data_IF_203702802020
#
_entry.id   IF_203702802020
#
_cell.length_a   1.000
_cell.length_b   1.000
_cell.length_c   1.000
_cell.angle_alpha   90.00
_cell.angle_beta   90.00
_cell.angle_gamma   90.00
#
_symmetry.space_group_name_H-M   'P 1'
#
loop_
_entity.id
_entity.type
_entity.pdbx_description
1 polymer ?
2 non-polymer ?
3 water ?
#
# COMPACT_ATOMS: atom_id res chain seq x y z
N UNK A 1 -10.17 -5.22 6.44
CA UNK A 1 -9.34 -4.17 5.77
C UNK A 1 -9.80 -4.07 4.34
N UNK A 2 -9.58 -2.94 3.74
CA UNK A 2 -9.95 -2.78 2.33
C UNK A 2 -9.37 -1.47 1.79
N UNK A 3 -8.09 -1.53 1.48
CA UNK A 3 -7.38 -0.36 0.97
C UNK A 3 -7.16 -0.45 -0.55
N UNK A 4 -6.80 0.70 -1.08
CA UNK A 4 -6.52 0.88 -2.51
C UNK A 4 -5.16 1.53 -2.67
N UNK A 5 -4.40 0.95 -3.58
CA UNK A 5 -3.05 1.44 -3.90
C UNK A 5 -2.98 1.84 -5.37
N UNK A 6 -2.58 3.08 -5.58
CA UNK A 6 -2.46 3.64 -6.93
C UNK A 6 -1.06 4.22 -7.13
N UNK A 7 -0.85 4.72 -8.33
CA UNK A 7 0.44 5.31 -8.73
C UNK A 7 1.54 4.25 -8.79
N UNK A 8 1.13 3.02 -9.02
CA UNK A 8 2.04 1.88 -9.13
C UNK A 8 2.57 1.76 -10.56
N UNK A 9 3.62 0.98 -10.68
CA UNK A 9 4.27 0.73 -11.97
C UNK A 9 4.88 -0.67 -12.00
N UNK A 10 4.11 -1.63 -11.55
CA UNK A 10 4.53 -3.03 -11.53
C UNK A 10 4.59 -3.53 -12.96
N UNK A 11 5.77 -3.97 -13.36
CA UNK A 11 5.97 -4.48 -14.71
C UNK A 11 6.19 -5.99 -14.68
N UNK A 12 6.15 -6.67 -15.83
CA UNK A 12 6.31 -8.11 -15.85
C UNK A 12 7.64 -8.50 -15.23
N UNK A 13 7.57 -9.54 -14.42
CA UNK A 13 8.73 -10.09 -13.71
C UNK A 13 8.66 -9.74 -12.22
N UNK A 14 8.17 -8.54 -11.94
CA UNK A 14 8.04 -8.05 -10.56
C UNK A 14 6.95 -8.84 -9.84
N UNK A 15 7.14 -8.96 -8.54
CA UNK A 15 6.20 -9.69 -7.70
C UNK A 15 5.58 -8.77 -6.65
N UNK A 16 4.27 -8.92 -6.51
CA UNK A 16 3.46 -8.16 -5.54
C UNK A 16 2.91 -9.15 -4.52
N UNK A 17 3.31 -8.95 -3.29
CA UNK A 17 2.89 -9.84 -2.21
C UNK A 17 1.96 -9.13 -1.23
N UNK A 18 0.82 -9.74 -1.05
CA UNK A 18 -0.19 -9.26 -0.12
C UNK A 18 -0.34 -10.25 1.02
N UNK A 19 0.00 -9.79 2.20
CA UNK A 19 -0.09 -10.60 3.41
C UNK A 19 -1.24 -10.09 4.25
N UNK A 20 -1.97 -11.01 4.84
CA UNK A 20 -3.11 -10.66 5.67
C UNK A 20 -3.71 -11.90 6.33
N UNK A 21 -4.86 -11.68 6.91
CA UNK A 21 -5.59 -12.72 7.61
C UNK A 21 -7.06 -12.72 7.17
N UNK A 22 -7.52 -13.90 6.85
CA UNK A 22 -8.91 -14.12 6.46
C UNK A 22 -9.73 -14.15 7.74
N UNK A 23 -10.78 -13.35 7.77
CA UNK A 23 -11.66 -13.27 8.96
C UNK A 23 -12.31 -14.64 9.22
N UNK A 24 -12.52 -14.89 10.51
CA UNK A 24 -13.09 -16.17 11.01
C UNK A 24 -14.59 -16.32 10.68
N UNK A 25 -15.06 -15.52 9.75
CA UNK A 25 -16.48 -15.57 9.30
C UNK A 25 -16.59 -14.94 7.93
N UNK A 26 -15.51 -15.07 7.21
CA UNK A 26 -15.38 -14.53 5.87
C UNK A 26 -16.34 -15.18 4.88
N UNK A 27 -17.04 -14.31 4.18
CA UNK A 27 -17.97 -14.68 3.12
C UNK A 27 -17.15 -14.97 1.88
N UNK A 28 -16.07 -14.21 1.86
CA UNK A 28 -15.06 -14.22 0.82
C UNK A 28 -14.38 -12.85 0.78
N UNK A 29 -13.36 -12.77 -0.02
CA UNK A 29 -12.60 -11.54 -0.22
C UNK A 29 -12.13 -11.51 -1.66
N UNK A 30 -11.59 -10.38 -2.05
CA UNK A 30 -11.10 -10.20 -3.41
C UNK A 30 -9.84 -9.34 -3.42
N UNK A 31 -9.06 -9.59 -4.44
CA UNK A 31 -7.78 -8.89 -4.70
C UNK A 31 -7.73 -8.50 -6.18
N UNK A 32 -7.99 -7.23 -6.42
CA UNK A 32 -8.01 -6.67 -7.78
C UNK A 32 -6.76 -5.86 -8.12
N UNK A 33 -6.30 -6.12 -9.34
CA UNK A 33 -5.12 -5.46 -9.96
C UNK A 33 -5.50 -5.08 -11.39
N UNK A 34 -5.00 -3.92 -11.83
CA UNK A 34 -5.29 -3.43 -13.19
C UNK A 34 -4.80 -1.98 -13.36
N UNK A 35 -5.59 -1.24 -14.12
CA UNK A 35 -5.32 0.18 -14.42
C UNK A 35 -6.06 1.07 -13.41
N UNK A 36 -7.31 0.73 -13.20
CA UNK A 36 -8.20 1.43 -12.26
C UNK A 36 -9.35 0.48 -11.89
N UNK A 37 -10.26 0.99 -11.11
CA UNK A 37 -11.42 0.22 -10.61
C UNK A 37 -12.35 -0.27 -11.74
N UNK A 38 -12.29 0.37 -12.90
CA UNK A 38 -13.17 0.00 -14.03
C UNK A 38 -12.47 -0.99 -14.98
N UNK A 39 -11.17 -1.01 -14.93
CA UNK A 39 -10.36 -1.90 -15.79
C UNK A 39 -9.39 -2.70 -14.93
N UNK A 40 -9.74 -3.95 -14.75
CA UNK A 40 -8.97 -4.89 -13.95
C UNK A 40 -8.41 -6.02 -14.79
N UNK A 41 -7.15 -6.27 -14.57
CA UNK A 41 -6.44 -7.32 -15.24
C UNK A 41 -6.87 -8.64 -14.61
N UNK A 42 -7.16 -8.57 -13.31
CA UNK A 42 -7.59 -9.76 -12.57
C UNK A 42 -8.35 -9.43 -11.28
N UNK A 43 -9.45 -10.17 -11.15
CA UNK A 43 -10.35 -10.09 -10.01
C UNK A 43 -10.37 -11.45 -9.30
N UNK A 44 -9.36 -11.61 -8.44
CA UNK A 44 -9.19 -12.83 -7.62
C UNK A 44 -10.18 -12.77 -6.47
N UNK A 45 -11.17 -13.63 -6.54
CA UNK A 45 -12.24 -13.61 -5.54
C UNK A 45 -12.55 -14.96 -4.87
N UNK A 46 -11.75 -15.46 -3.91
CA UNK A 46 -12.09 -16.69 -3.21
C UNK A 46 -13.41 -16.48 -2.44
N UNK A 47 -14.36 -17.40 -2.66
CA UNK A 47 -15.70 -17.35 -2.01
C UNK A 47 -15.97 -18.57 -1.13
N UNK A 48 -16.18 -18.29 0.13
CA UNK A 48 -16.48 -19.35 1.11
C UNK A 48 -17.95 -19.71 0.98
N UNK A 49 -18.76 -18.69 1.07
CA UNK A 49 -20.21 -18.78 0.94
C UNK A 49 -20.71 -17.40 0.56
N UNK A 50 -20.62 -17.15 -0.72
CA UNK A 50 -21.02 -15.88 -1.32
C UNK A 50 -21.67 -16.10 -2.68
N UNK A 51 -22.82 -15.51 -2.82
CA UNK A 51 -23.63 -15.54 -4.06
C UNK A 51 -23.87 -16.99 -4.54
N UNK A 52 -24.22 -17.84 -3.60
CA UNK A 52 -24.53 -19.26 -3.88
C UNK A 52 -23.27 -20.12 -4.06
N UNK A 53 -22.13 -19.46 -4.14
CA UNK A 53 -20.85 -20.17 -4.30
C UNK A 53 -20.28 -20.52 -2.93
N UNK A 54 -19.94 -21.78 -2.81
CA UNK A 54 -19.36 -22.33 -1.59
C UNK A 54 -17.95 -22.84 -1.88
N UNK A 55 -17.01 -22.27 -1.15
CA UNK A 55 -15.58 -22.60 -1.26
C UNK A 55 -15.15 -22.74 -2.72
N UNK A 56 -15.22 -21.63 -3.42
CA UNK A 56 -14.83 -21.55 -4.84
C UNK A 56 -14.12 -20.25 -5.14
N UNK A 57 -13.04 -20.38 -5.88
CA UNK A 57 -12.25 -19.24 -6.31
C UNK A 57 -12.73 -18.82 -7.70
N UNK A 58 -13.12 -17.58 -7.78
CA UNK A 58 -13.60 -17.02 -9.04
C UNK A 58 -12.59 -15.99 -9.53
N UNK A 59 -12.24 -16.12 -10.78
CA UNK A 59 -11.31 -15.22 -11.46
C UNK A 59 -12.03 -14.56 -12.61
N UNK A 60 -11.74 -13.30 -12.81
CA UNK A 60 -12.38 -12.54 -13.87
C UNK A 60 -11.64 -11.24 -14.13
N UNK A 61 -11.93 -10.70 -15.29
CA UNK A 61 -11.37 -9.43 -15.72
C UNK A 61 -12.53 -8.45 -15.80
N UNK A 62 -12.17 -7.22 -16.00
CA UNK A 62 -13.14 -6.12 -16.10
C UNK A 62 -12.55 -5.06 -16.99
N UNK A 63 -13.35 -4.63 -17.94
CA UNK A 63 -12.94 -3.61 -18.88
C UNK A 63 -14.06 -2.63 -19.14
N UNK A 64 -13.77 -1.39 -18.89
CA UNK A 64 -14.72 -0.30 -19.08
C UNK A 64 -15.95 -0.54 -18.19
N UNK A 65 -15.67 -1.04 -16.99
CA UNK A 65 -16.67 -1.31 -15.95
C UNK A 65 -17.53 -2.56 -16.24
N UNK A 66 -17.13 -3.35 -17.23
CA UNK A 66 -17.88 -4.58 -17.59
C UNK A 66 -17.07 -5.83 -17.23
N UNK A 67 -17.74 -6.74 -16.54
CA UNK A 67 -17.13 -8.02 -16.13
C UNK A 67 -17.01 -8.93 -17.35
N UNK A 68 -15.94 -9.68 -17.37
CA UNK A 68 -15.67 -10.63 -18.46
C UNK A 68 -16.36 -11.95 -18.10
N UNK A 69 -15.94 -13.01 -18.76
CA UNK A 69 -16.48 -14.35 -18.52
C UNK A 69 -15.76 -14.96 -17.32
N UNK A 70 -16.54 -15.33 -16.33
CA UNK A 70 -16.02 -15.92 -15.10
C UNK A 70 -15.24 -17.19 -15.40
N UNK A 71 -14.27 -17.39 -14.56
CA UNK A 71 -13.39 -18.55 -14.60
C UNK A 71 -13.33 -19.12 -13.20
N UNK A 72 -14.04 -20.20 -13.01
CA UNK A 72 -14.12 -20.89 -11.72
C UNK A 72 -13.03 -21.93 -11.63
N UNK A 73 -12.32 -21.88 -10.52
CA UNK A 73 -11.21 -22.79 -10.24
C UNK A 73 -11.70 -23.95 -9.36
N UNK A 74 -11.01 -25.06 -9.50
CA UNK A 74 -11.32 -26.30 -8.78
C UNK A 74 -10.73 -26.31 -7.35
N UNK A 75 -9.52 -25.81 -7.22
CA UNK A 75 -8.82 -25.77 -5.92
C UNK A 75 -9.22 -24.55 -5.09
N UNK A 76 -9.33 -24.80 -3.80
CA UNK A 76 -9.68 -23.78 -2.79
C UNK A 76 -8.83 -23.98 -1.54
N UNK A 77 -7.52 -23.67 -1.61
CA UNK A 77 -6.59 -23.79 -0.49
C UNK A 77 -6.83 -22.79 0.63
N UNK A 78 -8.05 -22.32 0.83
CA UNK A 78 -8.30 -21.32 1.90
C UNK A 78 -9.31 -21.78 2.95
N UNK A 79 -9.09 -21.25 4.15
CA UNK A 79 -9.94 -21.52 5.33
C UNK A 79 -10.04 -20.21 6.14
N UNK A 80 -11.20 -20.03 6.74
CA UNK A 80 -11.48 -18.82 7.55
C UNK A 80 -10.57 -18.80 8.79
N UNK A 81 -10.05 -17.60 9.06
CA UNK A 81 -9.16 -17.34 10.21
C UNK A 81 -7.71 -17.69 9.86
N UNK A 82 -7.51 -17.92 8.60
CA UNK A 82 -6.22 -18.29 8.05
C UNK A 82 -5.41 -17.07 7.61
N UNK A 83 -4.16 -17.07 8.02
CA UNK A 83 -3.19 -16.02 7.69
C UNK A 83 -2.42 -16.48 6.46
N UNK A 84 -2.68 -15.81 5.35
CA UNK A 84 -2.05 -16.16 4.08
C UNK A 84 -1.38 -14.97 3.41
N UNK A 85 -0.45 -15.35 2.54
CA UNK A 85 0.35 -14.45 1.70
C UNK A 85 0.07 -14.80 0.23
N UNK A 86 -0.40 -13.80 -0.47
CA UNK A 86 -0.75 -13.94 -1.89
C UNK A 86 0.28 -13.20 -2.76
N UNK A 87 0.89 -13.95 -3.65
CA UNK A 87 1.91 -13.43 -4.57
C UNK A 87 1.34 -13.36 -5.99
N UNK A 88 1.47 -12.17 -6.55
CA UNK A 88 0.97 -11.88 -7.90
C UNK A 88 2.09 -11.35 -8.82
N UNK A 89 2.11 -11.95 -9.98
CA UNK A 89 3.05 -11.61 -11.06
C UNK A 89 2.32 -11.84 -12.38
N UNK A 90 2.88 -11.35 -13.44
CA UNK A 90 2.26 -11.49 -14.76
C UNK A 90 3.24 -11.19 -15.87
N UNK A 91 2.77 -11.45 -17.06
CA UNK A 91 3.49 -11.22 -18.30
C UNK A 91 2.44 -10.91 -19.37
N UNK A 92 2.85 -10.90 -20.60
CA UNK A 92 1.94 -10.57 -21.71
C UNK A 92 0.85 -11.64 -21.93
N UNK A 93 1.14 -12.86 -21.54
CA UNK A 93 0.21 -13.99 -21.76
C UNK A 93 -0.75 -14.25 -20.58
N UNK A 94 -0.24 -14.17 -19.34
CA UNK A 94 -1.13 -14.45 -18.19
C UNK A 94 -0.65 -13.84 -16.88
N UNK A 95 -1.55 -14.01 -15.92
CA UNK A 95 -1.39 -13.55 -14.54
C UNK A 95 -1.34 -14.79 -13.66
N UNK A 96 -0.40 -14.79 -12.76
CA UNK A 96 -0.21 -15.90 -11.84
C UNK A 96 -0.43 -15.42 -10.42
N UNK A 97 -1.10 -16.25 -9.67
CA UNK A 97 -1.38 -15.99 -8.26
C UNK A 97 -0.93 -17.21 -7.48
N UNK A 98 0.04 -17.02 -6.61
CA UNK A 98 0.54 -18.14 -5.82
C UNK A 98 0.36 -17.96 -4.34
N UNK A 99 -0.15 -19.03 -3.79
CA UNK A 99 -0.38 -19.17 -2.38
C UNK A 99 0.42 -20.38 -1.94
N UNK A 100 0.80 -20.58 -0.80
CA UNK A 100 1.68 -21.72 -0.48
C UNK A 100 1.35 -23.10 -1.09
N UNK A 101 0.07 -23.41 -1.27
CA UNK A 101 -0.32 -24.72 -1.79
C UNK A 101 -0.57 -24.81 -3.29
N UNK A 102 -1.23 -23.79 -3.84
CA UNK A 102 -1.58 -23.80 -5.25
C UNK A 102 -1.19 -22.52 -6.01
N UNK A 103 -0.98 -22.68 -7.30
CA UNK A 103 -0.68 -21.55 -8.16
C UNK A 103 -1.88 -21.47 -9.11
N UNK A 104 -2.50 -20.29 -9.17
CA UNK A 104 -3.63 -20.05 -10.03
C UNK A 104 -3.13 -19.27 -11.22
N UNK A 105 -3.68 -19.56 -12.39
CA UNK A 105 -3.28 -18.86 -13.59
C UNK A 105 -4.52 -18.30 -14.25
N UNK A 106 -4.39 -17.16 -14.91
CA UNK A 106 -5.53 -16.52 -15.58
C UNK A 106 -4.93 -15.77 -16.76
N UNK A 107 -5.52 -15.93 -17.96
CA UNK A 107 -5.00 -15.23 -19.15
C UNK A 107 -5.09 -13.72 -19.06
N UNK A 108 -4.02 -13.05 -19.53
CA UNK A 108 -3.96 -11.60 -19.56
C UNK A 108 -4.82 -11.19 -20.75
N UNK A 109 -6.13 -11.23 -20.56
CA UNK A 109 -7.09 -10.90 -21.60
C UNK A 109 -6.91 -9.48 -22.16
N UNK A 110 -6.72 -8.52 -21.27
CA UNK A 110 -6.58 -7.12 -21.66
C UNK A 110 -5.23 -6.76 -22.29
N UNK A 111 -4.29 -7.69 -22.29
CA UNK A 111 -2.97 -7.42 -22.86
C UNK A 111 -2.24 -6.29 -22.14
N UNK A 112 -2.60 -6.10 -20.88
CA UNK A 112 -2.02 -5.05 -20.05
C UNK A 112 -0.52 -5.36 -19.85
N UNK A 113 0.30 -4.31 -19.83
CA UNK A 113 1.75 -4.47 -19.66
C UNK A 113 2.33 -3.95 -18.34
N UNK A 114 1.48 -3.39 -17.49
CA UNK A 114 1.93 -2.91 -16.19
C UNK A 114 0.72 -2.72 -15.29
N UNK A 115 0.92 -2.91 -13.99
CA UNK A 115 -0.16 -2.74 -13.02
C UNK A 115 0.04 -1.41 -12.30
N UNK A 116 -1.01 -0.60 -12.26
CA UNK A 116 -0.94 0.69 -11.60
C UNK A 116 -1.96 0.79 -10.49
N UNK A 117 -2.81 -0.22 -10.37
CA UNK A 117 -3.87 -0.23 -9.38
C UNK A 117 -3.96 -1.57 -8.68
N UNK A 118 -4.16 -1.53 -7.36
CA UNK A 118 -4.29 -2.73 -6.54
C UNK A 118 -5.31 -2.38 -5.47
N UNK A 119 -6.27 -3.27 -5.23
CA UNK A 119 -7.27 -3.04 -4.21
C UNK A 119 -7.63 -4.35 -3.54
N UNK A 120 -7.75 -4.33 -2.22
CA UNK A 120 -8.12 -5.52 -1.45
C UNK A 120 -9.47 -5.22 -0.84
N UNK A 121 -10.45 -6.10 -1.04
CA UNK A 121 -11.78 -5.90 -0.47
C UNK A 121 -12.35 -7.18 0.15
N UNK A 122 -13.45 -7.02 0.87
CA UNK A 122 -14.07 -8.15 1.51
C UNK A 122 -13.55 -8.43 2.91
N UNK A 123 -13.73 -9.67 3.34
CA UNK A 123 -13.32 -10.11 4.67
C UNK A 123 -11.87 -10.56 4.74
N UNK A 124 -10.97 -9.62 4.50
CA UNK A 124 -9.53 -9.89 4.55
C UNK A 124 -8.91 -8.73 5.32
N UNK A 125 -7.97 -9.05 6.20
CA UNK A 125 -7.29 -8.03 6.97
C UNK A 125 -5.84 -7.96 6.48
N UNK A 126 -5.52 -6.89 5.76
CA UNK A 126 -4.19 -6.68 5.22
C UNK A 126 -3.21 -6.36 6.36
N UNK A 127 -2.05 -6.99 6.30
CA UNK A 127 -1.02 -6.79 7.29
C UNK A 127 0.23 -6.20 6.65
N UNK A 128 0.41 -6.47 5.36
CA UNK A 128 1.59 -5.97 4.65
C UNK A 128 1.48 -6.15 3.14
N UNK A 129 2.10 -5.23 2.40
CA UNK A 129 2.15 -5.26 0.94
C UNK A 129 3.62 -5.09 0.60
N UNK A 130 4.20 -6.09 -0.09
CA UNK A 130 5.61 -6.05 -0.45
C UNK A 130 5.80 -6.05 -1.96
N UNK A 131 6.90 -5.44 -2.40
CA UNK A 131 7.22 -5.37 -3.82
C UNK A 131 8.58 -6.03 -4.05
N UNK A 132 8.68 -6.85 -5.09
CA UNK A 132 9.92 -7.57 -5.41
C UNK A 132 10.14 -7.59 -6.92
N UNK B 1 10.26 6.26 -6.65
CA UNK B 1 8.96 5.64 -7.02
C UNK B 1 7.94 5.90 -5.90
N UNK B 2 6.99 6.79 -6.17
CA UNK B 2 6.02 7.12 -5.14
C UNK B 2 4.59 6.66 -5.33
N UNK B 3 4.15 5.78 -4.44
CA UNK B 3 2.79 5.26 -4.50
C UNK B 3 1.85 6.00 -3.54
N UNK B 4 0.56 5.75 -3.70
CA UNK B 4 -0.48 6.36 -2.87
C UNK B 4 -1.39 5.27 -2.34
N UNK B 5 -1.71 5.31 -1.06
CA UNK B 5 -2.59 4.33 -0.42
C UNK B 5 -3.76 5.12 0.14
N UNK B 6 -4.96 4.72 -0.26
CA UNK B 6 -6.17 5.39 0.20
C UNK B 6 -7.10 4.35 0.78
N UNK B 7 -8.21 4.81 1.34
CA UNK B 7 -9.22 3.94 1.93
C UNK B 7 -8.75 3.31 3.23
N UNK B 8 -7.86 4.00 3.93
CA UNK B 8 -7.34 3.48 5.19
C UNK B 8 -8.17 3.95 6.37
N UNK B 9 -8.00 3.28 7.49
CA UNK B 9 -8.70 3.61 8.72
C UNK B 9 -7.72 3.38 9.88
N UNK B 10 -6.57 4.05 9.82
CA UNK B 10 -5.55 3.93 10.85
C UNK B 10 -5.98 4.78 12.03
N UNK B 11 -6.23 4.11 13.15
CA UNK B 11 -6.65 4.77 14.38
C UNK B 11 -5.43 5.02 15.25
N UNK B 12 -5.53 5.96 16.21
CA UNK B 12 -4.39 6.23 17.08
C UNK B 12 -3.97 4.97 17.83
N UNK B 13 -2.67 4.71 17.86
CA UNK B 13 -2.17 3.53 18.53
C UNK B 13 -1.69 2.51 17.50
N UNK B 14 -2.19 2.62 16.27
CA UNK B 14 -1.78 1.71 15.20
C UNK B 14 -0.46 2.17 14.59
N UNK B 15 0.35 1.22 14.18
CA UNK B 15 1.65 1.51 13.60
C UNK B 15 1.67 1.28 12.10
N UNK B 16 2.20 2.26 11.35
CA UNK B 16 2.31 2.13 9.91
C UNK B 16 3.82 2.14 9.65
N UNK B 17 4.31 1.10 9.01
CA UNK B 17 5.73 0.97 8.74
C UNK B 17 6.02 1.01 7.24
N UNK B 18 6.88 1.92 6.83
CA UNK B 18 7.27 2.06 5.44
C UNK B 18 8.74 1.64 5.37
N UNK B 19 9.00 0.57 4.64
CA UNK B 19 10.34 0.05 4.49
C UNK B 19 10.78 0.22 3.05
N UNK B 20 12.00 0.69 2.85
CA UNK B 20 12.49 0.88 1.50
C UNK B 20 13.94 1.29 1.45
N UNK B 21 14.39 1.72 0.28
CA UNK B 21 15.76 2.13 0.08
C UNK B 21 15.86 3.53 -0.46
N UNK B 22 16.75 4.31 0.12
CA UNK B 22 17.00 5.69 -0.30
C UNK B 22 18.00 5.60 -1.47
N UNK B 23 17.68 6.23 -2.59
CA UNK B 23 18.57 6.19 -3.75
C UNK B 23 19.97 6.69 -3.39
N UNK B 24 20.98 6.16 -4.06
CA UNK B 24 22.37 6.54 -3.78
C UNK B 24 22.67 7.98 -4.15
N UNK B 25 21.84 8.53 -5.03
CA UNK B 25 21.98 9.91 -5.51
C UNK B 25 20.76 10.71 -5.06
N UNK B 26 20.21 10.34 -3.92
CA UNK B 26 19.02 11.01 -3.41
C UNK B 26 19.27 12.45 -3.04
N UNK B 27 18.27 13.28 -3.29
CA UNK B 27 18.34 14.68 -2.92
C UNK B 27 17.27 14.93 -1.85
N UNK B 28 16.29 14.03 -1.79
CA UNK B 28 15.22 14.14 -0.81
C UNK B 28 14.08 13.21 -1.14
N UNK B 29 13.19 13.01 -0.17
CA UNK B 29 12.01 12.17 -0.33
C UNK B 29 11.03 12.54 0.77
N UNK B 30 9.80 12.09 0.67
CA UNK B 30 8.84 12.42 1.71
C UNK B 30 7.80 11.36 1.94
N UNK B 31 7.27 11.38 3.17
CA UNK B 31 6.23 10.46 3.61
C UNK B 31 5.10 11.35 4.13
N UNK B 32 4.00 11.38 3.38
CA UNK B 32 2.84 12.19 3.70
C UNK B 32 1.74 11.29 4.24
N UNK B 33 1.13 11.71 5.34
CA UNK B 33 0.09 10.92 5.96
C UNK B 33 -1.05 11.86 6.38
N UNK B 34 -2.28 11.52 6.03
CA UNK B 34 -3.39 12.41 6.38
C UNK B 34 -4.75 12.05 5.83
N UNK B 35 -5.47 13.06 5.38
CA UNK B 35 -6.81 12.86 4.85
C UNK B 35 -6.81 12.65 3.34
N UNK B 36 -6.02 13.47 2.66
CA UNK B 36 -5.87 13.41 1.21
C UNK B 36 -4.68 14.28 0.88
N UNK B 37 -4.41 14.48 -0.40
CA UNK B 37 -3.27 15.27 -0.83
C UNK B 37 -3.21 16.73 -0.35
N UNK B 38 -4.37 17.36 -0.13
CA UNK B 38 -4.38 18.75 0.31
C UNK B 38 -4.56 18.97 1.80
N UNK B 39 -4.82 17.89 2.54
CA UNK B 39 -5.00 17.98 3.98
C UNK B 39 -4.17 16.86 4.63
N UNK B 40 -2.96 17.22 5.06
CA UNK B 40 -2.02 16.29 5.67
C UNK B 40 -1.76 16.55 7.13
N UNK B 41 -1.74 15.48 7.91
CA UNK B 41 -1.46 15.57 9.33
C UNK B 41 0.06 15.67 9.48
N UNK B 42 0.79 15.10 8.53
CA UNK B 42 2.25 15.14 8.57
C UNK B 42 2.90 14.97 7.21
N UNK B 43 3.87 15.82 6.95
CA UNK B 43 4.66 15.77 5.74
C UNK B 43 6.09 15.64 6.28
N UNK B 44 6.57 14.40 6.32
CA UNK B 44 7.92 14.08 6.80
C UNK B 44 8.82 14.17 5.58
N UNK B 45 9.70 15.17 5.55
CA UNK B 45 10.55 15.36 4.38
C UNK B 45 12.06 15.48 4.58
N UNK B 46 12.79 14.35 4.54
CA UNK B 46 14.24 14.37 4.70
C UNK B 46 14.86 14.95 3.42
N UNK B 47 15.64 16.03 3.55
CA UNK B 47 16.26 16.67 2.40
C UNK B 47 17.79 16.57 2.49
N UNK B 48 18.41 15.93 1.51
CA UNK B 48 19.86 15.80 1.47
C UNK B 48 20.43 17.09 0.92
N UNK B 49 19.82 17.57 -0.16
CA UNK B 49 20.21 18.81 -0.83
C UNK B 49 18.96 19.15 -1.64
N UNK B 50 18.00 19.75 -0.96
CA UNK B 50 16.72 20.08 -1.56
C UNK B 50 16.18 21.42 -1.06
N UNK B 51 15.85 22.31 -1.99
CA UNK B 51 15.32 23.63 -1.66
C UNK B 51 16.31 24.45 -0.85
N UNK B 52 17.59 24.29 -1.11
CA UNK B 52 18.59 25.02 -0.37
C UNK B 52 18.93 24.34 0.96
N UNK B 53 18.16 23.31 1.31
CA UNK B 53 18.41 22.57 2.53
C UNK B 53 19.43 21.48 2.28
N UNK B 54 20.31 21.30 3.26
CA UNK B 54 21.34 20.30 3.17
C UNK B 54 21.28 19.43 4.44
N UNK B 55 20.97 18.14 4.28
CA UNK B 55 20.88 17.19 5.38
C UNK B 55 19.97 17.63 6.51
N UNK B 56 18.72 17.94 6.18
CA UNK B 56 17.78 18.38 7.21
C UNK B 56 16.40 17.78 6.99
N UNK B 57 15.78 17.37 8.08
CA UNK B 57 14.44 16.83 8.04
C UNK B 57 13.46 18.00 8.25
N UNK B 58 12.59 18.21 7.28
CA UNK B 58 11.58 19.26 7.37
C UNK B 58 10.24 18.58 7.61
N UNK B 59 9.55 19.02 8.65
CA UNK B 59 8.23 18.50 8.99
C UNK B 59 7.22 19.63 8.84
N UNK B 60 6.01 19.29 8.42
CA UNK B 60 4.97 20.28 8.23
C UNK B 60 3.60 19.62 8.09
N UNK B 61 2.56 20.44 8.10
CA UNK B 61 1.20 19.96 7.94
C UNK B 61 0.62 20.74 6.76
N UNK B 62 -0.55 20.33 6.29
CA UNK B 62 -1.19 21.01 5.17
C UNK B 62 -2.69 20.97 5.43
N UNK B 63 -3.34 22.12 5.28
CA UNK B 63 -4.78 22.19 5.46
C UNK B 63 -5.39 22.92 4.28
N UNK B 64 -6.24 22.21 3.54
CA UNK B 64 -6.90 22.76 2.37
C UNK B 64 -5.92 23.29 1.34
N UNK B 65 -4.87 22.52 1.07
CA UNK B 65 -3.89 22.92 0.08
C UNK B 65 -2.87 23.96 0.52
N UNK B 66 -2.88 24.30 1.81
CA UNK B 66 -1.94 25.29 2.36
C UNK B 66 -1.02 24.74 3.47
N UNK B 67 0.28 24.82 3.24
CA UNK B 67 1.28 24.35 4.20
C UNK B 67 1.21 25.13 5.50
N UNK B 68 1.56 24.48 6.60
CA UNK B 68 1.59 25.15 7.89
C UNK B 68 2.99 25.71 8.04
N UNK B 69 3.43 25.96 9.26
CA UNK B 69 4.78 26.48 9.47
C UNK B 69 5.80 25.33 9.54
N UNK B 70 6.82 25.43 8.71
CA UNK B 70 7.87 24.42 8.63
C UNK B 70 8.58 24.21 9.95
N UNK B 71 8.85 22.95 10.27
CA UNK B 71 9.53 22.58 11.50
C UNK B 71 10.79 21.83 11.09
N UNK B 72 11.95 22.46 11.26
CA UNK B 72 13.21 21.79 10.92
C UNK B 72 13.72 21.07 12.17
N UNK B 73 13.98 19.79 12.04
CA UNK B 73 14.43 19.00 13.17
C UNK B 73 15.94 19.06 13.34
N UNK B 74 16.41 18.76 14.55
CA UNK B 74 17.82 18.82 14.88
C UNK B 74 18.67 17.67 14.37
N UNK B 75 18.08 16.48 14.31
CA UNK B 75 18.81 15.29 13.87
C UNK B 75 18.56 14.85 12.45
N UNK B 76 19.59 14.30 11.82
CA UNK B 76 19.48 13.80 10.46
C UNK B 76 20.22 12.47 10.43
N UNK B 77 19.49 11.37 10.70
CA UNK B 77 20.03 10.01 10.71
C UNK B 77 20.04 9.27 9.39
N UNK B 78 19.81 9.96 8.27
CA UNK B 78 19.77 9.28 6.98
C UNK B 78 20.98 9.54 6.11
N UNK B 79 21.28 8.56 5.26
CA UNK B 79 22.38 8.66 4.31
C UNK B 79 21.89 8.03 3.02
N UNK B 80 22.40 8.47 1.93
CA UNK B 80 21.98 7.98 0.61
C UNK B 80 22.40 6.51 0.42
N UNK B 81 21.45 5.75 -0.15
CA UNK B 81 21.63 4.31 -0.45
C UNK B 81 21.25 3.45 0.77
N UNK B 82 20.91 4.14 1.84
CA UNK B 82 20.53 3.51 3.12
C UNK B 82 19.14 2.87 3.01
N UNK B 83 19.08 1.66 3.53
CA UNK B 83 17.85 0.88 3.59
C UNK B 83 17.21 1.06 4.97
N UNK B 84 16.00 1.63 4.87
CA UNK B 84 15.35 1.94 6.15
C UNK B 84 13.89 1.55 6.17
N UNK B 85 13.41 1.66 7.40
CA UNK B 85 12.03 1.44 7.79
C UNK B 85 11.63 2.61 8.68
N UNK B 86 10.60 3.28 8.26
CA UNK B 86 10.06 4.44 8.97
C UNK B 86 8.73 4.08 9.60
N UNK B 87 8.66 4.18 10.92
CA UNK B 87 7.44 3.79 11.62
C UNK B 87 6.67 5.01 12.08
N UNK B 88 5.37 5.05 11.78
CA UNK B 88 4.54 6.18 12.12
C UNK B 88 3.33 5.76 12.95
N UNK B 89 3.07 6.53 14.00
CA UNK B 89 1.94 6.30 14.87
C UNK B 89 1.50 7.68 15.35
N UNK B 90 0.29 7.78 15.87
CA UNK B 90 -0.20 9.07 16.31
C UNK B 90 -1.32 8.93 17.33
N UNK B 91 -1.68 10.08 17.89
CA UNK B 91 -2.77 10.21 18.83
C UNK B 91 -3.26 11.63 18.61
N UNK B 92 -4.35 12.00 19.25
CA UNK B 92 -4.92 13.34 19.10
C UNK B 92 -3.94 14.49 19.33
N UNK B 93 -2.95 14.26 20.18
CA UNK B 93 -1.98 15.31 20.51
C UNK B 93 -0.71 15.41 19.66
N UNK B 94 -0.19 14.23 19.16
CA UNK B 94 1.05 14.32 18.38
C UNK B 94 1.20 13.11 17.47
N UNK B 95 2.17 13.25 16.58
CA UNK B 95 2.55 12.23 15.61
C UNK B 95 4.00 11.83 15.93
N UNK B 96 4.24 10.54 15.87
CA UNK B 96 5.58 10.00 16.16
C UNK B 96 6.13 9.24 14.95
N UNK B 97 7.38 9.57 14.65
CA UNK B 97 8.10 8.95 13.52
C UNK B 97 9.41 8.34 14.04
N UNK B 98 9.34 7.02 14.06
CA UNK B 98 10.49 6.27 14.58
C UNK B 98 11.36 5.75 13.45
N UNK B 99 12.62 6.11 13.62
CA UNK B 99 13.73 5.72 12.77
C UNK B 99 14.68 4.96 13.65
N UNK B 100 15.28 3.90 13.24
CA UNK B 100 16.12 3.17 14.21
C UNK B 100 17.11 4.02 15.00
N UNK B 101 17.60 5.11 14.40
CA UNK B 101 18.55 5.97 15.11
C UNK B 101 17.89 7.08 15.96
N UNK B 102 16.82 7.68 15.47
CA UNK B 102 16.15 8.77 16.20
C UNK B 102 14.62 8.70 16.07
N UNK B 103 13.93 9.27 17.04
CA UNK B 103 12.47 9.34 17.05
C UNK B 103 12.10 10.81 16.98
N UNK B 104 11.28 11.17 16.00
CA UNK B 104 10.83 12.55 15.80
C UNK B 104 9.41 12.71 16.33
N UNK B 105 9.09 13.92 16.79
CA UNK B 105 7.76 14.21 17.30
C UNK B 105 7.23 15.47 16.63
N UNK B 106 5.94 15.49 16.35
CA UNK B 106 5.31 16.63 15.70
C UNK B 106 3.91 16.74 16.29
N UNK B 107 3.47 17.95 16.64
CA UNK B 107 2.13 18.07 17.22
C UNK B 107 1.03 17.77 16.19
N UNK B 108 -0.07 17.20 16.65
CA UNK B 108 -1.20 16.89 15.77
C UNK B 108 -1.96 18.22 15.69
N UNK B 109 -1.50 19.09 14.78
CA UNK B 109 -2.09 20.41 14.61
C UNK B 109 -3.56 20.39 14.23
N UNK B 110 -3.93 19.48 13.35
CA UNK B 110 -5.30 19.39 12.88
C UNK B 110 -6.26 18.61 13.78
N UNK B 111 -5.72 17.92 14.79
CA UNK B 111 -6.55 17.15 15.69
C UNK B 111 -7.19 15.98 14.96
N UNK B 112 -6.44 15.46 13.99
CA UNK B 112 -6.88 14.35 13.16
C UNK B 112 -6.89 13.08 14.00
N UNK B 113 -7.99 12.34 13.92
CA UNK B 113 -8.12 11.10 14.69
C UNK B 113 -8.03 9.79 13.91
N UNK B 114 -7.68 9.88 12.63
CA UNK B 114 -7.50 8.70 11.79
C UNK B 114 -6.79 9.08 10.50
N UNK B 115 -6.00 8.15 9.98
CA UNK B 115 -5.27 8.37 8.74
C UNK B 115 -5.95 7.59 7.64
N UNK B 116 -6.31 8.30 6.58
CA UNK B 116 -7.00 7.71 5.43
C UNK B 116 -6.14 7.77 4.17
N UNK B 117 -5.05 8.51 4.24
CA UNK B 117 -4.18 8.72 3.10
C UNK B 117 -2.70 8.57 3.45
N UNK B 118 -1.96 7.91 2.55
CA UNK B 118 -0.52 7.72 2.72
C UNK B 118 0.09 7.81 1.33
N UNK B 119 1.15 8.59 1.19
CA UNK B 119 1.83 8.73 -0.09
C UNK B 119 3.31 8.89 0.19
N UNK B 120 4.13 8.22 -0.60
CA UNK B 120 5.58 8.28 -0.47
C UNK B 120 6.00 8.93 -1.77
N UNK B 121 6.89 9.91 -1.70
CA UNK B 121 7.32 10.60 -2.92
C UNK B 121 8.82 10.83 -2.88
N UNK B 122 9.40 11.11 -4.04
CA UNK B 122 10.82 11.39 -4.09
C UNK B 122 11.76 10.24 -4.39
N UNK B 123 13.01 10.43 -4.01
CA UNK B 123 14.07 9.46 -4.24
C UNK B 123 14.09 8.34 -3.21
N UNK B 124 12.98 7.60 -3.15
CA UNK B 124 12.84 6.51 -2.20
C UNK B 124 12.09 5.38 -2.91
N UNK B 125 12.64 4.16 -2.85
CA UNK B 125 12.03 3.00 -3.47
C UNK B 125 11.38 2.18 -2.37
N UNK B 126 10.06 2.05 -2.44
CA UNK B 126 9.34 1.30 -1.42
C UNK B 126 9.43 -0.21 -1.63
N UNK B 127 9.74 -0.90 -0.55
CA UNK B 127 9.85 -2.35 -0.56
C UNK B 127 8.65 -2.96 0.13
N UNK B 128 8.14 -2.31 1.16
CA UNK B 128 6.99 -2.84 1.88
C UNK B 128 6.28 -1.79 2.73
N UNK B 129 5.00 -2.05 2.98
CA UNK B 129 4.17 -1.19 3.81
C UNK B 129 3.47 -2.19 4.72
N UNK B 130 3.70 -2.07 6.02
CA UNK B 130 3.13 -2.97 6.99
C UNK B 130 2.21 -2.20 7.92
N UNK B 131 1.21 -2.87 8.46
CA UNK B 131 0.25 -2.25 9.37
C UNK B 131 0.22 -3.08 10.64
N UNK B 132 0.75 -2.50 11.72
CA UNK B 132 0.84 -3.15 13.03
C UNK B 132 0.07 -2.43 14.15
#
# INVERSE_FOLDING_TARGET
>A
QGLVVTQLDVQPGECVKVKGKILSDAKGFSVNVGKDSSTLMLHFNPRFDCHGDVNTVVCNSKEDGTWGEEDRKADFPFQQGDKVEICISFDAAEVKVKVPEVEFEFPNRLGMEKIQYLAVEGDFKVKAIKFS
>B
QGLVVTQLDVQPGECVKVKGKILSDAKGFSVNVGKDSSTLMLHFNPRFDCHGDVNTVVCNSKEDGTWGEEDRKADFPFQQGDKVEICISFDAAEVKVKVPEVEFEFPNRLGMEKIQYLAVEGDFKVKAIKFS
#
